data_IF_001193094438
#
_entry.id   IF_001193094438
#
_cell.length_a   1.000
_cell.length_b   1.000
_cell.length_c   1.000
_cell.angle_alpha   90.00
_cell.angle_beta   90.00
_cell.angle_gamma   90.00
#
_symmetry.space_group_name_H-M   'P 1'
#
loop_
_entity.id
_entity.type
_entity.pdbx_description
1 polymer ?
#
# COMPACT_ATOMS: atom_id res chain seq x y z
N UNK A 1 -1.99 -3.47 11.95
CA UNK A 1 -0.88 -4.02 10.70
C UNK A 1 -1.53 -4.28 9.54
N UNK A 2 -0.73 -4.32 8.52
CA UNK A 2 -1.76 -4.18 7.14
C UNK A 2 -1.12 -5.68 7.14
N UNK A 3 -2.70 -6.27 6.35
CA UNK A 3 -2.01 -7.76 6.47
C UNK A 3 -1.27 -8.89 6.06
N UNK A 4 -0.57 -8.35 5.70
CA UNK A 4 0.95 -8.38 4.71
C UNK A 4 1.84 -8.66 5.11
N UNK A 5 2.86 -9.40 5.81
CA UNK A 5 3.95 -10.15 7.00
C UNK A 5 5.04 -9.55 6.17
N UNK A 6 4.78 -9.21 4.86
CA UNK A 6 6.21 -9.44 4.15
C UNK A 6 6.95 -8.02 4.35
N UNK A 7 8.14 -7.91 4.63
CA UNK A 7 9.00 -6.49 4.68
C UNK A 7 8.44 -5.47 3.72
N UNK A 8 8.61 -4.13 3.78
CA UNK A 8 8.14 -3.00 2.77
C UNK A 8 9.55 -3.07 1.85
N UNK A 9 8.92 -2.81 0.66
CA UNK A 9 9.86 -3.46 -0.72
C UNK A 9 10.65 -1.84 -0.81
N UNK A 10 11.87 -2.61 -1.08
CA UNK A 10 12.81 -1.29 -1.19
C UNK A 10 13.09 -1.13 -2.97
N UNK A 11 12.63 -2.34 -3.33
CA UNK A 11 12.89 -1.92 -4.92
C UNK A 11 11.80 -2.07 -5.70
N UNK A 12 11.08 -1.29 -6.96
CA UNK A 12 10.22 -1.24 -7.68
C UNK A 12 10.60 -0.87 -9.03
N UNK A 13 9.83 -1.98 -9.82
CA UNK A 13 9.56 -1.93 -11.50
C UNK A 13 8.72 -1.04 -12.10
N UNK A 14 9.32 -0.63 -13.61
CA UNK A 14 8.42 0.55 -14.20
C UNK A 14 7.05 -0.66 -14.29
N UNK A 15 6.00 0.02 -14.97
CA UNK A 15 4.60 -0.41 -15.20
C UNK A 15 4.62 -0.99 -16.44
N UNK A 16 5.12 -2.72 -16.26
CA UNK A 16 5.45 -3.44 -17.28
C UNK A 16 4.06 -3.91 -17.82
N UNK A 17 2.60 -3.57 -16.79
CA UNK A 17 1.46 -4.35 -17.42
C UNK A 17 1.33 -5.99 -17.04
N UNK A 18 2.44 -6.20 -16.37
CA UNK A 18 2.11 -7.26 -16.03
C UNK A 18 1.46 -7.57 -14.17
N UNK A 19 0.62 -7.45 -14.18
CA UNK A 19 0.05 -7.31 -12.72
C UNK A 19 0.19 -8.26 -12.13
N UNK A 20 0.77 -9.52 -12.34
CA UNK A 20 1.27 -11.12 -11.85
C UNK A 20 2.63 -11.18 -11.20
N UNK A 21 3.44 -9.93 -12.20
CA UNK A 21 5.14 -10.61 -11.66
C UNK A 21 4.92 -9.85 -9.99
N UNK A 22 5.65 -10.56 -9.54
CA UNK A 22 6.44 -10.38 -7.96
C UNK A 22 7.66 -9.12 -8.76
N UNK A 23 7.24 -8.19 -8.20
CA UNK A 23 8.12 -7.14 -9.25
C UNK A 23 9.86 -7.24 -8.07
N UNK A 24 9.35 -7.71 -6.55
CA UNK A 24 10.79 -8.26 -5.99
C UNK A 24 10.90 -9.09 -5.63
N UNK A 25 11.65 -9.82 -6.83
CA UNK A 25 11.88 -11.39 -6.82
C UNK A 25 13.47 -10.94 -5.55
N UNK A 26 14.07 -10.52 -5.51
CA UNK A 26 14.97 -10.02 -4.46
C UNK A 26 14.35 -9.92 -2.82
N UNK A 27 12.67 -9.75 -2.79
CA UNK A 27 12.20 -9.69 -1.33
C UNK A 27 12.75 -11.01 -0.76
N UNK A 28 12.11 -10.35 0.83
CA UNK A 28 12.81 -11.69 1.78
C UNK A 28 11.91 -12.49 1.61
N UNK A 29 11.97 -14.06 1.86
CA UNK A 29 11.39 -15.03 2.30
C UNK A 29 10.01 -15.02 2.96
N UNK A 30 9.02 -14.98 2.59
CA UNK A 30 7.78 -14.83 2.96
C UNK A 30 7.02 -15.66 4.50
N UNK A 31 8.06 -16.98 4.54
CA UNK A 31 8.09 -17.52 5.76
C UNK A 31 8.77 -17.21 6.63
N UNK A 32 10.13 -17.02 6.04
CA UNK A 32 11.23 -16.60 7.39
C UNK A 32 11.86 -15.30 7.47
N UNK A 33 11.24 -14.75 6.76
CA UNK A 33 11.75 -13.48 6.73
C UNK A 33 12.95 -13.16 6.15
N UNK A 34 14.02 -13.70 5.68
CA UNK A 34 15.56 -13.99 5.16
C UNK A 34 15.46 -13.12 3.77
N UNK A 35 16.22 -12.03 3.91
CA UNK A 35 16.82 -11.84 2.85
C UNK A 35 17.30 -12.46 1.33
N UNK A 36 17.32 -12.34 -0.01
CA UNK A 36 18.03 -13.52 -0.89
C UNK A 36 19.60 -12.96 -0.40
N UNK A 37 20.77 -14.03 -0.65
CA UNK A 37 21.92 -13.88 -0.85
C UNK A 37 22.50 -13.23 -2.14
N UNK A 38 23.44 -12.59 -1.80
CA UNK A 38 23.89 -12.01 -3.42
C UNK A 38 23.68 -13.10 -4.56
N UNK A 39 23.06 -12.66 -5.23
CA UNK A 39 22.95 -13.61 -6.66
C UNK A 39 21.54 -15.03 -6.73
N UNK A 40 21.22 -15.25 -5.22
CA UNK A 40 20.37 -15.82 -4.90
C UNK A 40 18.96 -15.13 -5.23
N UNK A 41 18.18 -16.40 -5.89
CA UNK A 41 17.02 -16.15 -6.30
C UNK A 41 15.78 -16.75 -5.77
N UNK A 42 15.08 -16.66 -4.96
CA UNK A 42 14.05 -16.96 -4.40
C UNK A 42 12.51 -17.89 -5.39
N UNK A 43 12.38 -18.76 -4.99
CA UNK A 43 10.98 -19.37 -5.78
C UNK A 43 9.81 -18.54 -5.70
N UNK A 44 9.06 -18.38 -6.37
CA UNK A 44 7.52 -17.84 -5.99
C UNK A 44 6.37 -18.50 -6.13
N UNK A 45 5.41 -18.24 -5.57
CA UNK A 45 4.45 -19.20 -5.45
C UNK A 45 4.25 -19.75 -6.95
N UNK A 46 4.09 -20.91 -7.51
CA UNK A 46 3.48 -20.84 -9.10
C UNK A 46 1.80 -20.48 -9.47
N UNK A 47 1.24 -21.07 -7.94
CA UNK A 47 -0.65 -20.65 -7.80
C UNK A 47 -0.66 -19.29 -7.94
N UNK A 48 -0.46 -18.55 -7.02
CA UNK A 48 -1.06 -16.89 -7.25
C UNK A 48 0.39 -16.16 -7.94
N UNK A 49 1.67 -16.44 -8.19
CA UNK A 49 2.95 -15.93 -8.61
C UNK A 49 3.12 -14.45 -8.19
N UNK A 50 2.49 -13.95 -6.79
CA UNK A 50 2.93 -13.07 -5.82
C UNK A 50 3.53 -12.93 -4.58
N UNK A 51 4.23 -14.31 -4.05
CA UNK A 51 4.66 -14.87 -2.94
C UNK A 51 5.96 -15.48 -2.72
N UNK A 52 7.20 -14.66 -2.56
CA UNK A 52 8.31 -15.74 -2.72
C UNK A 52 9.04 -16.28 -1.39
N UNK A 53 9.50 -17.35 -1.53
CA UNK A 53 10.14 -18.40 -0.52
C UNK A 53 11.36 -18.33 -1.44
N UNK A 54 12.33 -18.58 0.18
CA UNK A 54 13.87 -19.24 -0.15
C UNK A 54 14.03 -20.57 -0.71
N UNK A 55 12.83 -21.28 -0.51
CA UNK A 55 12.93 -22.73 -1.18
C UNK A 55 11.52 -23.21 -0.90
N UNK A 56 11.22 -24.84 -0.97
CA UNK A 56 10.16 -25.33 -0.88
C UNK A 56 9.64 -26.12 0.22
N UNK A 57 10.37 -25.84 1.19
CA UNK A 57 10.03 -26.03 2.49
C UNK A 57 9.27 -25.06 3.55
N UNK A 58 9.93 -23.82 3.06
CA UNK A 58 9.50 -22.53 3.44
C UNK A 58 7.62 -22.01 3.00
N UNK A 59 7.46 -22.50 1.66
CA UNK A 59 6.22 -22.33 0.99
C UNK A 59 5.83 -23.32 1.70
N UNK A 60 5.82 -24.71 1.79
CA UNK A 60 5.14 -25.78 2.96
C UNK A 60 4.64 -25.72 4.06
N UNK A 61 6.08 -24.81 4.91
CA UNK A 61 4.91 -24.56 6.27
C UNK A 61 4.23 -23.13 6.14
N UNK A 62 4.74 -22.58 4.95
CA UNK A 62 3.69 -21.24 4.88
C UNK A 62 1.78 -21.64 4.31
N UNK A 63 2.01 -22.59 3.34
CA UNK A 63 0.85 -23.41 2.82
C UNK A 63 -0.35 -23.18 3.56
N UNK A 64 -0.25 -23.63 5.17
CA UNK A 64 -1.65 -23.19 5.83
C UNK A 64 -2.56 -22.22 5.82
N UNK A 65 -1.58 -21.28 5.81
CA UNK A 65 -1.63 -19.80 6.13
C UNK A 65 -1.96 -18.82 4.53
N UNK A 66 -0.85 -19.40 3.75
CA UNK A 66 -1.11 -18.86 2.17
C UNK A 66 -2.15 -19.25 1.60
N UNK A 67 -2.85 -20.70 1.57
CA UNK A 67 -3.57 -21.20 0.16
C UNK A 67 -4.85 -20.46 0.18
N UNK A 68 -5.34 -19.51 1.16
CA UNK A 68 -6.51 -19.14 1.01
C UNK A 68 -5.84 -17.40 0.06
N UNK A 69 -5.17 -16.94 0.68
CA UNK A 69 -4.48 -15.78 -0.17
C UNK A 69 -4.04 -15.93 -1.96
N UNK A 70 -3.82 -16.97 -1.87
CA UNK A 70 -3.41 -18.13 -2.67
C UNK A 70 -4.54 -17.75 -4.26
N UNK A 71 -5.22 -19.05 -3.09
CA UNK A 71 -6.94 -18.87 -4.06
C UNK A 71 -7.34 -17.52 -4.10
N UNK A 72 -7.42 -16.22 -3.44
CA UNK A 72 -8.44 -15.74 -3.37
C UNK A 72 -7.01 -14.43 -4.73
N UNK A 73 -6.07 -14.90 -4.76
CA UNK A 73 -4.89 -14.08 -6.19
C UNK A 73 -5.42 -14.72 -7.00
N UNK A 74 -5.24 -15.94 -7.18
CA UNK A 74 -6.04 -16.51 -8.67
C UNK A 74 -7.49 -16.31 -9.21
N UNK A 75 -8.35 -16.09 -7.79
CA UNK A 75 -9.39 -15.58 -8.74
C UNK A 75 -9.56 -14.36 -8.95
N UNK A 76 -8.97 -13.38 -8.11
CA UNK A 76 -8.13 -12.26 -8.46
C UNK A 76 -8.30 -11.59 -9.94
N UNK A 77 -6.79 -12.69 -10.25
CA UNK A 77 -6.19 -13.28 -11.54
C UNK A 77 -7.33 -13.15 -12.07
N UNK A 78 -8.17 -14.32 -11.71
CA UNK A 78 -8.96 -14.53 -13.39
C UNK A 78 -10.52 -13.74 -13.46
N UNK A 79 -10.62 -12.40 -12.31
CA UNK A 79 -11.42 -11.70 -12.80
C UNK A 79 -10.97 -10.38 -13.81
N UNK A 80 -9.43 -10.44 -13.52
CA UNK A 80 -8.65 -9.36 -14.50
C UNK A 80 -8.07 -9.97 -15.32
N UNK A 81 -8.17 -11.49 -15.72
CA UNK A 81 -7.55 -12.07 -16.66
C UNK A 81 -8.24 -11.70 -17.92
N UNK A 82 -7.89 -11.74 -19.07
CA UNK A 82 -8.29 -11.53 -20.41
C UNK A 82 -9.59 -12.92 -20.31
N UNK A 83 -10.21 -12.88 -19.88
CA UNK A 83 -11.23 -13.26 -21.37
C UNK A 83 -10.72 -13.40 -22.69
N UNK A 84 -10.98 -13.79 -23.82
CA UNK A 84 -10.74 -13.79 -24.67
C UNK A 84 -11.00 -12.06 -25.39
N UNK A 85 -10.44 -11.53 -25.37
CA UNK A 85 -10.03 -9.69 -25.85
C UNK A 85 -11.17 -9.66 -26.56
N UNK A 86 -12.58 -9.40 -25.98
CA UNK A 86 -13.79 -8.67 -26.58
C UNK A 86 -12.71 -7.47 -27.53
N UNK A 87 -11.89 -6.82 -27.09
CA UNK A 87 -11.64 -5.44 -27.79
C UNK A 87 -11.11 -5.69 -29.16
N UNK A 88 -11.87 -5.80 -30.11
CA UNK A 88 -11.69 -6.07 -31.49
C UNK A 88 -10.61 -4.69 -32.29
N UNK A 89 -10.73 -3.06 -31.52
CA UNK A 89 -10.23 -2.39 -32.28
C UNK A 89 -9.21 -1.67 -31.41
N UNK A 90 -8.38 -1.03 -32.48
CA UNK A 90 -7.48 -0.35 -31.38
C UNK A 90 -6.85 0.88 -30.26
N UNK A 91 -8.66 1.03 -30.66
CA UNK A 91 -8.78 1.78 -28.89
C UNK A 91 -9.23 1.20 -27.92
N UNK A 92 -9.76 0.16 -27.91
CA UNK A 92 -10.23 -0.56 -27.24
C UNK A 92 -9.08 -1.29 -26.35
N UNK A 93 -8.18 -2.00 -27.10
CA UNK A 93 -7.05 -2.58 -27.23
C UNK A 93 -5.72 -1.48 -26.12
N UNK A 94 -5.47 -0.57 -26.57
CA UNK A 94 -4.98 0.62 -25.80
C UNK A 94 -5.57 0.98 -24.64
N UNK A 95 -6.73 0.91 -24.03
CA UNK A 95 -7.58 1.12 -23.16
C UNK A 95 -7.85 -0.14 -21.95
N UNK A 96 -7.60 -1.28 -22.74
CA UNK A 96 -7.39 -2.45 -22.11
C UNK A 96 -5.99 -2.49 -21.56
N UNK A 97 -4.76 -2.14 -22.36
CA UNK A 97 -3.24 -1.93 -22.17
C UNK A 97 -3.23 -1.06 -20.62
N UNK A 98 -3.66 -0.04 -21.33
CA UNK A 98 -3.66 1.27 -19.95
C UNK A 98 -4.26 1.00 -19.04
N UNK A 99 -5.82 0.23 -18.87
CA UNK A 99 -6.12 -0.64 -17.60
C UNK A 99 -5.10 -1.43 -16.92
N UNK A 100 -4.17 -2.42 -17.94
CA UNK A 100 -3.36 -3.24 -16.69
C UNK A 100 -2.23 -2.67 -16.22
N UNK A 101 -1.87 -1.23 -17.17
CA UNK A 101 -0.40 -0.75 -16.82
C UNK A 101 -0.90 0.36 -15.33
N UNK A 102 -2.10 1.16 -15.23
CA UNK A 102 -2.59 1.45 -14.08
C UNK A 102 -2.79 0.32 -12.71
N UNK A 103 -3.20 -0.62 -13.01
CA UNK A 103 -3.63 -1.61 -11.96
C UNK A 103 -2.04 -2.03 -11.36
N UNK A 104 -1.55 -1.92 -12.15
CA UNK A 104 0.62 -2.75 -11.78
C UNK A 104 0.86 -1.50 -10.99
N UNK A 105 0.68 -0.16 -11.63
CA UNK A 105 0.81 1.12 -10.67
C UNK A 105 0.12 1.40 -9.38
N UNK A 106 -1.07 0.72 -9.19
CA UNK A 106 -1.99 1.32 -8.66
C UNK A 106 -0.89 0.32 -6.87
N UNK A 107 -1.11 -0.90 -7.69
CA UNK A 107 -0.43 -2.31 -6.18
C UNK A 107 1.02 -1.11 -5.79
N UNK A 108 1.79 -0.79 -6.77
CA UNK A 108 2.96 -0.18 -6.59
C UNK A 108 2.74 0.84 -5.65
N UNK A 109 2.30 1.72 -5.76
CA UNK A 109 1.73 2.88 -5.16
C UNK A 109 1.16 2.60 -3.74
N UNK A 110 0.39 1.67 -3.58
CA UNK A 110 -0.26 1.03 -2.11
C UNK A 110 1.06 0.57 -1.26
N UNK A 111 2.12 -0.17 -2.01
CA UNK A 111 3.10 -1.01 -1.21
C UNK A 111 4.45 -0.03 -0.95
N UNK A 112 4.06 1.22 -1.76
CA UNK A 112 5.27 2.41 -1.46
C UNK A 112 4.99 3.29 -0.12
N UNK A 113 3.24 3.53 -0.10
CA UNK A 113 2.56 4.20 0.65
C UNK A 113 1.90 3.62 1.69
N UNK A 114 2.21 2.18 2.12
CA UNK A 114 1.64 1.20 2.75
C UNK A 114 1.30 1.79 4.76
N UNK A 115 2.59 2.17 4.80
CA UNK A 115 2.73 2.64 6.54
C UNK A 115 1.94 3.92 6.27
N UNK A 116 2.27 4.76 5.47
CA UNK A 116 1.45 6.33 5.65
C UNK A 116 -0.05 5.50 5.74
N UNK A 117 -0.52 4.48 4.36
CA UNK A 117 -2.03 4.64 4.46
C UNK A 117 -2.19 4.12 5.93
N UNK A 118 -1.42 3.05 6.40
CA UNK A 118 -1.93 2.26 7.71
C UNK A 118 -2.27 4.02 8.75
N UNK A 119 -1.41 4.86 8.78
CA UNK A 119 -1.65 6.21 9.35
C UNK A 119 -2.53 6.70 9.14
N UNK A 120 -3.00 7.11 8.28
CA UNK A 120 -3.93 7.30 7.51
C UNK A 120 -5.30 6.63 7.82
N UNK A 121 -5.47 5.73 7.70
CA UNK A 121 -6.51 4.99 8.30
C UNK A 121 -6.78 4.94 9.43
N UNK A 122 -6.13 4.77 9.94
CA UNK A 122 -6.35 4.78 11.54
C UNK A 122 -6.77 6.47 12.31
N UNK A 123 -5.87 7.35 11.84
CA UNK A 123 -6.56 9.25 11.80
C UNK A 123 -7.78 9.08 11.28
N UNK A 124 -8.15 8.26 10.20
CA UNK A 124 -9.73 8.60 10.01
C UNK A 124 -10.71 7.93 10.59
N UNK A 125 -10.34 6.85 10.90
CA UNK A 125 -11.43 6.07 12.00
C UNK A 125 -11.32 7.14 13.51
N UNK A 126 -10.47 7.77 13.97
CA UNK A 126 -10.72 8.40 15.00
C UNK A 126 -11.61 9.34 14.87
N UNK A 127 -11.87 10.38 13.61
CA UNK A 127 -12.90 11.41 13.23
C UNK A 127 -14.37 10.41 13.09
N UNK A 128 -14.44 8.83 12.63
CA UNK A 128 -15.35 8.28 12.48
C UNK A 128 -16.17 7.81 14.18
N UNK A 129 -15.66 8.16 15.02
CA UNK A 129 -16.04 7.78 16.72
C UNK A 129 -15.21 6.73 16.88
N UNK A 130 -13.89 6.57 16.26
CA UNK A 130 -12.99 5.25 16.42
C UNK A 130 -13.28 4.52 15.56
N UNK A 131 -12.89 2.97 15.65
CA UNK A 131 -12.66 1.58 14.85
C UNK A 131 -13.93 1.11 15.38
N UNK A 132 -14.11 0.83 17.22
CA UNK A 132 -15.28 0.20 17.51
C UNK A 132 -16.75 0.89 16.91
N UNK A 133 -16.88 2.52 16.67
CA UNK A 133 -18.26 3.18 16.22
C UNK A 133 -18.01 2.40 14.88
N UNK A 134 -17.36 2.89 13.90
CA UNK A 134 -17.11 2.03 12.45
C UNK A 134 -17.93 0.78 12.02
N UNK A 135 -17.65 -0.19 13.09
CA UNK A 135 -18.18 -1.63 12.83
C UNK A 135 -19.44 -1.90 14.02
N UNK A 136 -19.91 -1.04 14.82
CA UNK A 136 -21.06 -1.18 15.33
C UNK A 136 -22.17 -0.57 14.36
N UNK A 137 -21.90 0.12 13.16
CA UNK A 137 -22.78 -0.07 12.12
C UNK A 137 -23.58 -1.21 11.85
N UNK A 138 -24.45 -0.89 11.60
CA UNK A 138 -25.87 -1.96 10.37
C UNK A 138 -25.35 -2.52 9.48
N UNK A 139 -24.76 -1.72 8.89
CA UNK A 139 -24.17 -1.65 7.54
C UNK A 139 -22.33 -1.63 7.39
N UNK A 140 -22.27 -2.36 7.00
CA UNK A 140 -20.44 -2.72 6.45
C UNK A 140 -19.70 -1.49 6.13
N UNK A 141 -19.02 -0.70 6.49
CA UNK A 141 -18.71 0.88 5.98
C UNK A 141 -16.89 -0.23 5.59
N UNK A 142 -17.00 0.59 4.06
CA UNK A 142 -15.85 0.73 3.44
C UNK A 142 -14.91 2.39 3.22
N UNK A 143 -13.41 2.09 3.60
CA UNK A 143 -12.61 3.30 2.93
C UNK A 143 -12.49 3.54 1.99
N UNK A 144 -12.80 4.59 1.10
CA UNK A 144 -12.60 5.07 -0.66
C UNK A 144 -11.29 5.95 -0.60
N UNK A 145 -10.38 5.07 -1.16
CA UNK A 145 -9.48 6.10 -1.74
C UNK A 145 -9.57 6.75 -3.08
N UNK A 146 -10.20 7.63 -3.28
CA UNK A 146 -10.43 7.91 -4.89
C UNK A 146 -8.88 8.68 -4.86
N UNK A 147 -8.33 7.95 -6.09
CA UNK A 147 -7.34 8.38 -6.76
C UNK A 147 -6.93 8.85 -7.96
N UNK A 148 -6.28 9.94 -8.22
CA UNK A 148 -6.23 10.71 -9.40
C UNK A 148 -5.18 10.20 -10.08
N UNK A 149 -4.84 9.40 -11.41
CA UNK A 149 -3.36 9.16 -11.80
C UNK A 149 -2.86 10.30 -12.13
N UNK A 150 -1.58 10.47 -12.05
CA UNK A 150 -0.93 11.58 -12.68
C UNK A 150 -0.13 11.28 -13.95
N UNK A 151 -0.84 11.37 -15.04
CA UNK A 151 -0.81 11.04 -16.51
C UNK A 151 0.53 11.86 -16.87
N UNK A 152 1.77 11.44 -17.09
CA UNK A 152 2.91 11.95 -17.93
C UNK A 152 3.05 12.50 -18.80
N UNK A 153 1.88 12.73 -19.40
CA UNK A 153 1.72 13.21 -20.97
C UNK A 153 1.66 12.18 -21.66
N UNK A 154 1.54 12.64 -22.86
CA UNK A 154 2.06 12.10 -24.52
C UNK A 154 3.16 12.06 -25.10
N UNK A 155 3.09 10.80 -24.78
CA UNK A 155 5.11 10.50 -25.87
C UNK A 155 6.02 9.70 -24.54
N UNK A 156 5.49 10.34 -23.15
CA UNK A 156 6.27 9.56 -22.01
C UNK A 156 5.73 7.75 -21.56
N UNK A 157 6.69 7.09 -21.57
CA UNK A 157 7.09 6.19 -21.36
C UNK A 157 6.41 5.66 -19.66
N UNK A 158 5.18 4.40 -19.68
CA UNK A 158 4.65 4.20 -18.11
C UNK A 158 5.69 3.55 -17.50
N UNK A 159 6.60 3.26 -18.21
CA UNK A 159 7.77 2.22 -17.52
C UNK A 159 8.68 3.35 -16.58
N UNK A 160 8.65 4.50 -16.82
CA UNK A 160 9.44 5.69 -16.27
C UNK A 160 8.27 6.72 -15.27
N UNK A 161 7.33 5.80 -14.95
CA UNK A 161 6.67 6.51 -13.92
C UNK A 161 7.23 6.16 -12.55
N UNK A 162 7.38 7.52 -11.75
CA UNK A 162 8.11 6.99 -10.33
C UNK A 162 6.37 6.62 -9.42
N UNK A 163 6.94 4.93 -8.95
CA UNK A 163 5.69 4.52 -8.21
C UNK A 163 4.93 4.95 -7.59
N UNK A 164 5.85 5.76 -6.81
CA UNK A 164 5.49 6.84 -5.58
C UNK A 164 4.66 8.34 -5.85
N UNK A 165 4.97 8.33 -7.12
CA UNK A 165 4.00 9.77 -7.34
C UNK A 165 2.93 9.34 -8.90
N UNK A 166 2.61 8.00 -8.82
CA UNK A 166 1.68 7.51 -9.78
C UNK A 166 0.15 7.98 -9.19
N UNK A 167 -0.04 8.30 -8.25
CA UNK A 167 -1.52 8.82 -8.35
C UNK A 167 -1.18 10.02 -7.55
N UNK A 168 -2.32 11.07 -7.56
CA UNK A 168 -2.58 12.08 -6.39
C UNK A 168 -3.87 11.36 -5.74
N UNK A 169 -3.47 12.10 -4.17
CA UNK A 169 -4.94 11.56 -2.84
C UNK A 169 -5.11 12.55 -2.69
N UNK A 170 -6.10 12.77 -2.33
CA UNK A 170 -6.93 14.07 -1.66
C UNK A 170 -7.83 13.51 -0.22
N UNK A 171 -7.91 12.50 -0.07
CA UNK A 171 -8.92 12.03 1.05
C UNK A 171 -9.31 11.05 1.16
N UNK A 172 -10.08 10.65 1.82
CA UNK A 172 -10.53 9.43 1.82
C UNK A 172 -11.84 9.54 2.46
N UNK A 173 -13.01 8.53 2.30
CA UNK A 173 -14.39 8.69 2.81
C UNK A 173 -14.58 7.40 2.78
N UNK A 174 -15.63 7.15 4.33
CA UNK A 174 -16.42 6.32 4.91
C UNK A 174 -17.30 6.32 4.36
N UNK A 175 -18.12 5.25 3.43
CA UNK A 175 -19.30 5.08 2.12
C UNK A 175 -19.98 3.23 2.88
N UNK A 176 -20.74 2.81 3.10
CA UNK A 176 -21.86 2.06 3.54
C UNK A 176 -21.43 1.27 2.37
N UNK A 177 -21.27 0.13 1.88
CA UNK A 177 -20.73 -1.03 1.23
C UNK A 177 -21.86 -0.77 0.41
N UNK A 178 -22.58 -1.04 0.64
CA UNK A 178 -24.07 -1.09 -0.63
C UNK A 178 -23.88 -0.06 -1.41
N UNK A 179 -23.18 1.09 -1.10
CA UNK A 179 -23.46 2.31 -1.64
C UNK A 179 -22.26 2.31 -2.92
N UNK A 180 -21.18 1.72 -2.45
CA UNK A 180 -20.45 1.68 -3.47
C UNK A 180 -20.53 0.04 -4.92
N UNK A 181 -21.21 -1.09 -4.36
CA UNK A 181 -21.50 -1.98 -4.87
C UNK A 181 -22.14 -1.48 -5.59
N UNK A 182 -23.24 -0.71 -5.57
CA UNK A 182 -24.49 0.11 -6.41
C UNK A 182 -23.56 0.44 -7.69
N UNK A 183 -22.92 1.60 -7.15
CA UNK A 183 -21.87 1.52 -8.85
C UNK A 183 -20.88 1.23 -9.01
N UNK A 184 -20.60 0.42 -8.92
CA UNK A 184 -19.48 -0.68 -9.20
C UNK A 184 -19.83 -2.28 -8.74
N UNK A 185 -21.21 -2.87 -9.66
CA UNK A 185 -21.70 -4.41 -9.12
C UNK A 185 -20.26 -5.36 -9.41
N UNK A 186 -19.56 -4.55 -10.83
CA UNK A 186 -18.22 -6.04 -10.54
C UNK A 186 -17.79 -6.26 -9.67
N UNK A 187 -17.42 -5.48 -8.10
CA UNK A 187 -16.86 -5.85 -7.00
C UNK A 187 -17.83 -6.03 -6.32
N UNK A 188 -19.01 -6.26 -6.02
CA UNK A 188 -20.28 -7.06 -5.35
C UNK A 188 -19.76 -8.65 -5.49
N UNK A 189 -19.61 -9.34 -6.85
CA UNK A 189 -19.18 -10.66 -6.74
C UNK A 189 -17.44 -11.11 -6.04
N UNK A 190 -16.64 -9.67 -5.72
CA UNK A 190 -15.44 -9.75 -5.17
C UNK A 190 -15.43 -9.24 -3.55
N UNK A 191 -16.47 -9.01 -3.00
CA UNK A 191 -16.71 -8.81 -1.67
C UNK A 191 -17.30 -10.03 -1.54
N UNK A 192 -18.08 -10.83 -1.82
CA UNK A 192 -18.79 -12.27 -1.65
C UNK A 192 -17.92 -13.27 -1.03
N UNK A 193 -16.95 -13.61 -2.59
CA UNK A 193 -16.63 -14.36 -2.99
C UNK A 193 -14.88 -14.03 -1.87
N UNK A 194 -14.33 -13.08 -1.16
CA UNK A 194 -13.60 -12.80 -0.19
C UNK A 194 -13.83 -13.38 1.39
N UNK A 195 -14.78 -13.50 1.48
CA UNK A 195 -15.58 -13.66 2.74
C UNK A 195 -15.31 -14.63 3.56
N UNK A 196 -14.46 -15.61 2.78
CA UNK A 196 -13.86 -16.99 3.34
C UNK A 196 -12.48 -16.41 4.64
N UNK A 197 -11.77 -15.59 3.23
CA UNK A 197 -10.46 -15.12 3.81
C UNK A 197 -10.87 -13.61 4.42
N UNK A 198 -11.52 -13.01 4.47
CA UNK A 198 -11.82 -12.05 5.80
C UNK A 198 -12.05 -12.62 6.96
N UNK A 199 -12.76 -13.70 7.02
CA UNK A 199 -12.99 -14.61 8.22
C UNK A 199 -11.74 -15.57 8.99
N UNK A 200 -10.77 -15.71 8.22
CA UNK A 200 -9.65 -15.88 8.31
C UNK A 200 -9.11 -14.91 9.28
N UNK A 201 -9.06 -13.84 9.06
CA UNK A 201 -8.51 -12.67 8.55
C UNK A 201 -8.52 -11.92 10.10
N UNK A 202 -10.08 -12.09 10.52
CA UNK A 202 -10.26 -11.64 11.78
C UNK A 202 -9.91 -13.02 12.87
N UNK A 203 -9.87 -14.33 12.59
CA UNK A 203 -9.84 -15.36 13.53
C UNK A 203 -8.20 -15.37 13.64
N UNK A 204 -7.54 -14.51 13.41
CA UNK A 204 -6.16 -15.15 13.17
C UNK A 204 -5.71 -13.88 14.24
N UNK A 205 -6.54 -12.42 14.69
CA UNK A 205 -6.11 -11.41 15.08
C UNK A 205 -7.42 -11.43 16.47
N UNK A 206 -8.18 -12.83 16.71
CA UNK A 206 -9.08 -12.83 17.54
C UNK A 206 -8.36 -12.73 19.62
N UNK A 207 -6.94 -13.23 19.43
CA UNK A 207 -6.10 -13.34 20.27
C UNK A 207 -5.57 -11.82 21.03
N UNK A 208 -5.54 -10.71 20.00
CA UNK A 208 -5.30 -9.82 20.37
C UNK A 208 -6.42 -8.93 21.24
N UNK A 209 -5.95 -8.05 22.64
CA UNK A 209 -7.13 -7.87 23.14
C UNK A 209 -7.30 -6.13 22.64
N UNK A 210 -6.61 -5.53 21.72
CA UNK A 210 -6.87 -5.02 21.31
C UNK A 210 -7.50 -4.50 19.71
N UNK A 211 -7.48 -5.68 19.32
CA UNK A 211 -8.15 -6.24 17.83
C UNK A 211 -9.94 -5.99 18.05
N UNK A 212 -10.32 -4.94 16.87
CA UNK A 212 -11.35 -5.14 16.81
C UNK A 212 -11.89 -5.38 15.15
N UNK A 213 -11.43 -5.41 14.29
CA UNK A 213 -12.06 -5.62 13.12
C UNK A 213 -11.18 -5.41 11.39
N UNK A 214 -11.33 -6.16 10.45
CA UNK A 214 -10.25 -5.72 9.43
C UNK A 214 -10.73 -4.93 8.81
N UNK A 215 -10.63 -3.38 8.78
CA UNK A 215 -11.19 -2.37 7.70
C UNK A 215 -10.75 -2.58 6.64
N UNK A 216 -12.00 -2.99 5.52
CA UNK A 216 -11.74 -3.22 3.95
C UNK A 216 -11.27 -1.18 3.36
N UNK A 217 -10.08 -1.33 2.91
CA UNK A 217 -9.77 0.21 1.76
C UNK A 217 -9.83 -0.48 0.62
N UNK A 218 -10.42 0.62 -0.62
CA UNK A 218 -10.69 0.47 -1.84
C UNK A 218 -10.28 1.78 -2.43
N UNK A 219 -8.93 1.40 -3.14
CA UNK A 219 -8.28 2.19 -3.79
C UNK A 219 -8.79 2.45 -5.34
N UNK A 220 -9.40 3.72 -5.49
CA UNK A 220 -10.06 3.77 -6.57
C UNK A 220 -9.33 4.78 -7.61
N UNK A 221 -8.65 3.69 -8.84
CA UNK A 221 -7.90 4.42 -9.65
C UNK A 221 -8.85 5.15 -11.36
N UNK A 222 -9.80 4.41 -11.30
CA UNK A 222 -10.37 4.65 -12.26
C UNK A 222 -11.57 4.25 -12.44
N UNK A 223 -12.97 4.54 -12.97
CA UNK A 223 -13.90 3.65 -13.02
C UNK A 223 -14.11 2.38 -12.92
N UNK A 224 -13.12 1.92 -14.00
CA UNK A 224 -12.61 0.06 -14.56
C UNK A 224 -11.45 -0.50 -13.70
N UNK A 225 -10.64 0.44 -13.06
CA UNK A 225 -9.48 0.32 -11.98
C UNK A 225 -9.90 0.58 -10.51
N UNK A 226 -9.64 -0.42 -9.94
CA UNK A 226 -9.71 -0.73 -8.49
C UNK A 226 -9.09 -1.52 -7.48
N UNK A 227 -8.51 -1.57 -6.81
CA UNK A 227 -7.61 -2.49 -5.57
C UNK A 227 -8.45 -2.38 -4.20
N UNK A 228 -8.68 -3.50 -3.46
CA UNK A 228 -9.01 -3.40 -2.35
C UNK A 228 -7.88 -3.95 -1.56
N UNK A 229 -7.74 -3.57 -0.16
CA UNK A 229 -6.75 -4.42 0.65
C UNK A 229 -7.30 -4.49 1.82
N UNK A 230 -7.35 -5.05 2.98
CA UNK A 230 -7.81 -5.03 4.19
C UNK A 230 -6.79 -4.42 5.08
N UNK A 231 -7.39 -3.77 6.10
CA UNK A 231 -6.43 -3.03 7.12
C UNK A 231 -6.93 -3.58 8.82
N UNK A 232 -5.89 -3.93 9.30
CA UNK A 232 -6.14 -4.61 10.90
C UNK A 232 -6.76 -3.28 11.69
N UNK A 233 -8.29 -3.10 12.31
CA UNK A 233 -8.07 -2.31 13.23
C UNK A 233 -8.51 -2.56 14.46
N UNK A 234 -7.29 -1.34 15.47
CA UNK A 234 -7.43 -1.55 16.68
C UNK A 234 -8.57 -0.72 17.32
N UNK A 235 -8.62 -0.86 19.36
CA UNK A 235 -9.21 0.07 19.93
C UNK A 235 -8.46 1.62 19.62
N UNK A 236 -9.44 2.22 19.18
CA UNK A 236 -8.85 3.81 18.68
C UNK A 236 -8.50 4.32 19.95
N UNK A 237 -9.31 4.26 21.08
CA UNK A 237 -9.34 4.97 22.28
C UNK A 237 -8.00 4.39 23.40
N UNK A 238 -8.69 3.27 23.46
CA UNK A 238 -8.13 1.99 24.28
C UNK A 238 -6.28 1.64 24.03
N UNK A 239 -5.98 1.55 23.21
CA UNK A 239 -4.67 1.91 22.26
C UNK A 239 -3.67 2.35 23.02
N UNK A 240 -2.83 1.88 24.04
CA UNK A 240 -1.35 3.02 24.72
C UNK A 240 -0.77 3.33 23.86
N UNK A 241 -0.58 2.58 22.73
CA UNK A 241 0.23 3.25 21.93
C UNK A 241 -0.60 4.38 21.19
N UNK A 242 -1.62 4.77 20.83
CA UNK A 242 -2.30 6.10 20.72
C UNK A 242 -2.76 6.77 21.08
N UNK A 243 -2.89 6.36 22.61
CA UNK A 243 -3.15 7.24 23.84
C UNK A 243 -2.07 8.00 24.19
N UNK A 244 -1.50 8.31 23.76
CA UNK A 244 -0.42 9.66 23.82
C UNK A 244 -0.92 10.58 23.32
N UNK A 245 -2.08 11.24 23.37
CA UNK A 245 -3.11 12.46 22.76
C UNK A 245 -3.69 12.07 22.24
N UNK A 246 -5.20 11.47 21.96
CA UNK A 246 -5.60 11.62 20.61
C UNK A 246 -6.28 12.38 20.53
N UNK A 247 -6.09 13.75 20.49
CA UNK A 247 -6.99 15.34 20.00
C UNK A 247 -7.25 15.26 18.47
N UNK A 248 -8.40 16.18 18.36
CA UNK A 248 -8.67 16.66 16.57
C UNK A 248 -7.32 17.24 16.24
N UNK A 249 -6.84 18.02 16.85
CA UNK A 249 -5.46 18.90 16.03
C UNK A 249 -4.62 17.48 15.66
N UNK A 250 -4.01 17.01 16.57
CA UNK A 250 -3.02 15.66 16.28
C UNK A 250 -3.47 14.68 15.39
N UNK A 251 -4.95 14.53 15.29
CA UNK A 251 -5.19 13.41 14.18
C UNK A 251 -5.84 14.03 12.70
N UNK A 252 -6.01 15.50 12.49
CA UNK A 252 -5.56 16.55 11.29
C UNK A 252 -4.14 16.59 10.97
N UNK A 253 -3.06 16.53 11.99
CA UNK A 253 -1.78 16.58 11.43
C UNK A 253 -1.29 15.63 11.47
N UNK A 254 -1.52 14.02 11.50
CA UNK A 254 -1.09 13.03 10.59
C UNK A 254 -1.89 12.92 9.39
N UNK A 255 -3.13 13.38 9.44
CA UNK A 255 -4.27 13.30 8.06
C UNK A 255 -3.08 13.78 7.06
N UNK A 256 -2.76 15.48 7.34
CA UNK A 256 -2.64 15.83 6.44
C UNK A 256 -1.26 15.38 6.06
N UNK A 257 -0.39 15.47 7.33
CA UNK A 257 1.05 14.65 7.14
C UNK A 257 0.96 13.68 6.21
N UNK A 258 0.40 12.73 6.36
CA UNK A 258 0.16 11.52 5.54
C UNK A 258 -0.21 11.61 4.03
N UNK A 259 -1.50 12.44 3.81
CA UNK A 259 -1.58 13.31 2.28
C UNK A 259 -0.61 14.13 1.72
N UNK A 260 0.50 14.41 2.48
CA UNK A 260 1.53 15.58 1.85
C UNK A 260 3.14 14.49 1.22
N UNK A 261 2.63 13.17 2.27
CA UNK A 261 3.76 12.16 2.15
C UNK A 261 3.30 11.33 0.95
N UNK A 262 2.44 10.96 0.84
CA UNK A 262 1.70 10.55 -0.22
C UNK A 262 1.95 11.25 -1.32
N UNK A 263 1.59 12.47 -1.61
CA UNK A 263 1.49 13.23 -2.96
C UNK A 263 2.91 13.80 -3.38
N UNK A 264 3.80 14.13 -2.33
CA UNK A 264 5.40 14.10 -2.39
C UNK A 264 5.93 12.93 -2.81
N UNK A 265 5.50 11.53 -2.85
CA UNK A 265 6.08 10.35 -3.20
C UNK A 265 7.53 10.29 -1.95
N UNK A 266 6.72 10.64 -0.88
CA UNK A 266 7.90 10.12 0.40
C UNK A 266 7.79 9.12 0.72
N UNK A 267 8.79 8.09 1.11
CA UNK A 267 8.30 6.93 0.92
C UNK A 267 8.99 6.37 2.01
N UNK A 268 8.68 5.72 3.42
CA UNK A 268 9.05 5.89 4.71
C UNK A 268 9.29 3.93 4.66
N UNK A 269 10.80 3.36 5.14
CA UNK A 269 11.22 2.13 5.17
C UNK A 269 11.93 2.03 6.35
N UNK A 270 11.91 0.82 7.23
CA UNK A 270 12.94 0.56 8.20
C UNK A 270 14.16 1.22 8.06
N UNK A 271 14.76 1.61 9.58
CA UNK A 271 15.97 1.96 9.24
C UNK A 271 16.83 0.43 9.32
N UNK A 272 17.78 0.15 8.14
CA UNK A 272 18.03 -0.95 8.29
C UNK A 272 19.59 -1.06 9.09
N UNK A 273 20.06 0.03 10.14
CA UNK A 273 21.36 0.48 11.31
C UNK A 273 20.43 -0.05 12.97
N UNK A 274 18.91 0.40 12.75
CA UNK A 274 18.18 0.41 14.10
C UNK A 274 17.11 -0.50 14.45
N UNK A 275 16.45 -0.18 14.95
CA UNK A 275 15.71 -1.92 15.46
C UNK A 275 14.28 -1.03 14.57
N UNK A 276 13.83 -2.04 14.41
CA UNK A 276 12.42 -2.59 13.91
C UNK A 276 11.05 -1.51 13.48
N UNK A 277 11.30 -0.31 14.93
CA UNK A 277 10.36 0.41 15.04
C UNK A 277 10.98 1.95 14.53
N UNK A 278 12.24 2.26 14.25
CA UNK A 278 12.24 3.45 13.22
C UNK A 278 12.10 3.58 11.98
N UNK A 279 11.42 4.20 11.53
CA UNK A 279 11.04 4.58 9.64
C UNK A 279 11.62 5.76 9.22
N UNK A 280 12.28 5.83 8.62
CA UNK A 280 13.50 6.74 8.08
C UNK A 280 12.56 7.00 6.62
N UNK A 281 12.19 8.27 6.44
CA UNK A 281 11.53 9.27 4.91
C UNK A 281 12.94 9.04 3.70
N UNK A 282 12.49 8.51 2.74
CA UNK A 282 13.38 8.18 1.87
C UNK A 282 12.28 8.85 0.03
N UNK A 283 13.08 8.35 -0.71
CA UNK A 283 12.09 8.26 -1.99
C UNK A 283 12.45 7.10 -2.98
N UNK A 284 11.78 7.15 -4.17
CA UNK A 284 12.48 6.54 -5.10
C UNK A 284 13.01 7.06 -6.54
N UNK A 285 14.37 6.38 -6.12
CA UNK A 285 15.46 6.77 -7.29
C UNK A 285 15.29 5.85 -8.17
N UNK A 286 15.16 6.31 -9.41
CA UNK A 286 15.45 5.74 -11.11
C UNK A 286 17.40 5.18 -11.35
N UNK A 287 16.90 3.96 -11.10
CA UNK A 287 18.85 3.02 -11.27
C UNK A 287 18.43 2.51 -12.33
N UNK A 288 18.39 2.73 -13.96
CA UNK A 288 18.23 2.29 -14.82
C UNK A 288 16.70 1.40 -15.10
N UNK A 289 16.10 0.47 -15.05
CA UNK A 289 14.66 0.10 -15.20
C UNK A 289 14.31 -0.33 -13.87
N UNK A 290 15.04 0.00 -13.01
CA UNK A 290 14.27 -0.29 -11.34
C UNK A 290 13.76 1.26 -10.62
N UNK A 291 13.22 1.07 -9.79
CA UNK A 291 13.52 2.15 -8.61
C UNK A 291 13.54 2.01 -7.46
N UNK A 292 14.87 2.33 -6.67
CA UNK A 292 15.49 2.04 -5.48
C UNK A 292 15.02 2.78 -4.47
N UNK A 293 14.21 2.53 -3.02
CA UNK A 293 14.19 3.46 -2.30
C UNK A 293 15.50 3.98 -1.91
N UNK A 294 15.92 5.23 -1.60
CA UNK A 294 16.92 5.76 -1.51
C UNK A 294 16.65 6.48 -0.04
N UNK A 295 17.36 6.73 1.04
CA UNK A 295 17.07 7.51 2.37
C UNK A 295 16.99 8.91 2.03
N UNK A 296 16.31 9.78 2.57
CA UNK A 296 17.00 11.33 2.75
C UNK A 296 18.08 11.93 3.78
N UNK A 297 17.64 11.22 4.59
CA UNK A 297 18.68 11.41 5.70
C UNK A 297 19.11 10.07 6.53
N UNK A 298 20.83 10.21 6.63
CA UNK A 298 21.94 9.08 6.98
C UNK A 298 21.29 8.47 8.00
N UNK A 299 20.67 9.73 9.10
CA UNK A 299 20.35 8.94 10.54
C UNK A 299 19.58 10.11 10.96
N UNK A 300 18.24 9.31 10.50
CA UNK A 300 16.86 10.32 11.00
C UNK A 300 16.36 10.73 12.22
N UNK A 301 16.61 9.75 12.82
CA UNK A 301 16.16 9.91 14.75
C UNK A 301 17.46 10.66 14.79
N UNK A 302 18.98 10.79 14.76
CA UNK A 302 19.56 11.54 15.72
C UNK A 302 20.23 12.94 14.62
N UNK A 303 18.93 13.19 13.78
CA UNK A 303 19.64 14.66 12.92
C UNK A 303 19.26 15.94 13.68
N UNK A 304 20.28 16.30 13.53
CA UNK A 304 20.14 17.83 14.95
C UNK A 304 19.17 18.26 14.20
N UNK A 305 19.51 18.66 12.91
CA UNK A 305 18.03 19.67 11.96
C UNK A 305 16.79 18.94 12.50
N UNK A 306 16.32 17.77 11.93
CA UNK A 306 15.28 17.23 12.88
C UNK A 306 14.86 17.41 14.25
N UNK A 307 16.11 17.39 15.22
CA UNK A 307 15.66 17.44 16.58
C UNK A 307 15.48 19.19 16.59
N UNK A 308 15.98 19.57 16.03
CA UNK A 308 16.09 20.97 16.63
C UNK A 308 14.72 21.89 15.92
N UNK A 309 14.10 21.45 14.99
CA UNK A 309 12.40 21.74 14.75
C UNK A 309 11.99 20.90 15.64
N UNK A 310 10.79 22.49 16.55
CA UNK A 310 9.99 22.38 17.46
C UNK A 310 9.18 21.46 16.72
N UNK A 311 8.58 20.90 18.31
CA UNK A 311 7.48 20.08 17.98
C UNK A 311 5.91 20.71 17.21
N UNK A 312 6.14 22.04 16.68
CA UNK A 312 5.00 22.29 16.32
C UNK A 312 5.16 22.04 15.14
N UNK A 313 3.87 21.05 14.58
CA UNK A 313 3.89 19.98 13.83
C UNK A 313 3.90 20.53 12.32
N UNK A 314 3.85 21.27 11.82
CA UNK A 314 3.74 21.56 10.05
C UNK A 314 5.41 22.08 10.01
N UNK A 315 5.86 22.25 10.51
CA UNK A 315 7.54 22.63 10.35
C UNK A 315 8.70 21.33 10.32
N UNK A 316 8.56 20.45 10.95
CA UNK A 316 8.89 18.89 10.39
C UNK A 316 8.69 18.59 9.03
N UNK A 317 7.27 18.59 8.55
CA UNK A 317 7.37 18.13 7.02
C UNK A 317 7.41 18.83 6.29
N UNK A 318 7.69 20.51 6.26
CA UNK A 318 8.02 21.18 5.43
C UNK A 318 9.53 21.13 5.07
N UNK A 319 10.16 20.75 6.50
CA UNK A 319 11.58 20.61 6.06
C UNK A 319 12.12 19.19 5.93
N UNK A 320 11.04 18.52 5.54
CA UNK A 320 11.33 16.91 4.76
C UNK A 320 10.92 17.27 3.26
N UNK A 321 10.02 18.11 3.09
CA UNK A 321 9.94 18.25 1.84
C UNK A 321 10.91 18.90 1.20
N UNK A 322 11.41 20.06 1.88
CA UNK A 322 12.52 21.06 1.48
C UNK A 322 13.85 19.95 1.18
N UNK A 323 14.04 18.94 1.92
CA UNK A 323 15.44 17.45 1.57
C UNK A 323 15.22 16.88 0.57
N UNK A 324 13.56 16.15 0.18
CA UNK A 324 13.13 15.53 -0.41
C UNK A 324 13.54 16.65 -2.16
N UNK A 325 13.03 18.21 -2.49
CA UNK A 325 13.32 18.64 -3.47
C UNK A 325 14.88 18.99 -3.87
N UNK A 326 15.41 18.84 -2.84
CA UNK A 326 16.91 18.94 -2.64
C UNK A 326 17.66 17.98 -3.41
N UNK A 327 17.01 16.74 -3.01
CA UNK A 327 17.74 15.54 -3.33
C UNK A 327 17.05 14.81 -4.71
N UNK A 328 15.88 15.27 -4.94
CA UNK A 328 15.46 15.38 -6.43
C UNK A 328 16.20 15.99 -7.55
N UNK A 329 16.08 17.52 -6.99
CA UNK A 329 16.88 18.29 -8.05
C UNK A 329 18.50 17.94 -8.48
N UNK A 330 19.38 17.20 -7.36
CA UNK A 330 20.39 16.59 -7.89
C UNK A 330 20.79 15.39 -8.64
N UNK A 331 19.40 14.76 -8.56
CA UNK A 331 19.56 13.38 -9.29
C UNK A 331 18.27 13.76 -10.68
N UNK A 332 18.18 15.06 -11.22
CA UNK A 332 17.58 15.18 -12.30
C UNK A 332 16.05 14.66 -12.37
N UNK A 333 15.37 14.91 -11.22
CA UNK A 333 13.75 14.43 -11.16
C UNK A 333 13.49 15.82 -11.15
N UNK A 334 12.41 15.96 -11.41
CA UNK A 334 11.45 17.23 -11.33
C UNK A 334 10.67 16.69 -10.55
#
# INVERSE_FOLDING_TARGET
MPTEPHPLQMTFRGADGDIYRIRNKNGSCRQCGRPPAKGERFQVCTGCKTTPYCGPECQRIAWPSHKHMCRFAQLYSGMNDPSPSSATTPAALAEEEKGRLLQSLLRDWIEAHRGAILHYVTSRAFFEGGAEAIFARDEPQILVFPLRFNDPGPGASMKDIDPSRAFAFKGGVYLPLSRWTRGYPQYAAMWESSASHRQKLIDSHLHDPLFVNAQIVVFQASEKVAKAEFYIMEKTFDNPERAIHPCDACEKLQIDGNLRYMNGGIVFRPDPKKAEFCSVPGYLRKKGEVWKWTPLFKDFVNDPEVNAITKEGNARLSFIERKLAAARAKDGLR
#
